data_IF_252574381814
#
_entry.id   IF_252574381814
#
_cell.length_a   1.000
_cell.length_b   1.000
_cell.length_c   1.000
_cell.angle_alpha   90.00
_cell.angle_beta   90.00
_cell.angle_gamma   90.00
#
_symmetry.space_group_name_H-M   'P 1'
#
loop_
_entity.id
_entity.type
_entity.pdbx_description
1 polymer ?
#
# COMPACT_ATOMS: atom_id res chain seq x y z
N UNK A 1 -16.64 -9.00 -9.88
CA UNK A 1 -15.20 -8.45 -9.24
C UNK A 1 -14.58 -7.45 -10.35
N UNK A 2 -15.22 -6.69 -11.65
CA UNK A 2 -14.45 -5.69 -11.47
C UNK A 2 -14.36 -4.51 -10.49
N UNK A 3 -15.12 -4.13 -10.25
CA UNK A 3 -15.16 -3.18 -9.52
C UNK A 3 -14.78 -3.33 -8.06
N UNK A 4 -14.16 -4.01 -7.12
CA UNK A 4 -13.13 -4.46 -6.59
C UNK A 4 -11.69 -4.63 -6.62
N UNK A 5 -11.54 -4.90 -7.60
CA UNK A 5 -10.09 -4.47 -8.59
C UNK A 5 -10.05 -2.86 -8.63
N UNK A 6 -10.88 -2.85 -9.76
CA UNK A 6 -10.83 -1.29 -9.38
C UNK A 6 -10.20 -0.61 -8.44
N UNK A 7 -11.22 -0.35 -7.26
CA UNK A 7 -10.72 0.01 -5.95
C UNK A 7 -9.68 -0.14 -5.41
N UNK A 8 -9.41 -1.75 -5.31
CA UNK A 8 -8.16 -2.04 -4.72
C UNK A 8 -7.08 -1.47 -5.79
N UNK A 9 -6.91 -1.33 -6.81
CA UNK A 9 -5.67 -0.52 -7.97
C UNK A 9 -5.99 1.09 -7.09
N UNK A 10 -7.13 1.51 -7.32
CA UNK A 10 -6.75 2.89 -6.73
C UNK A 10 -6.34 3.03 -5.76
N UNK A 11 -6.48 2.40 -4.28
CA UNK A 11 -5.78 2.83 -3.62
C UNK A 11 -4.48 2.38 -3.39
N UNK A 12 -4.05 1.41 -4.17
CA UNK A 12 -2.70 0.93 -4.62
C UNK A 12 -1.31 1.99 -5.67
N UNK A 13 -2.44 2.40 -6.39
CA UNK A 13 -1.21 3.05 -6.89
C UNK A 13 -1.71 4.76 -6.47
N UNK A 14 -2.28 5.41 -5.40
CA UNK A 14 -1.89 6.55 -4.58
C UNK A 14 -0.79 6.15 -4.28
N UNK A 15 -0.61 4.87 -3.29
CA UNK A 15 0.36 4.85 -2.46
C UNK A 15 2.07 4.65 -3.48
N UNK A 16 1.42 4.07 -4.66
CA UNK A 16 2.52 3.97 -5.30
C UNK A 16 3.35 4.36 -5.95
N UNK A 17 2.39 5.86 -6.72
CA UNK A 17 2.87 6.54 -7.30
C UNK A 17 3.35 7.86 -6.81
N UNK A 18 3.15 7.87 -5.32
CA UNK A 18 3.91 9.31 -4.61
C UNK A 18 5.09 8.76 -4.64
N UNK A 19 5.64 9.48 -5.50
CA UNK A 19 7.31 10.18 -5.58
C UNK A 19 7.53 11.01 -4.91
N UNK A 20 8.48 11.10 -4.06
CA UNK A 20 8.35 11.81 -3.30
C UNK A 20 9.41 12.96 -4.37
N UNK A 21 8.70 14.22 -4.69
CA UNK A 21 9.71 15.23 -5.24
C UNK A 21 10.46 16.00 -4.40
N UNK A 22 11.56 16.71 -4.75
CA UNK A 22 12.70 16.96 -4.11
C UNK A 22 12.28 18.13 -2.95
N UNK A 23 12.02 17.88 -1.93
CA UNK A 23 12.04 18.34 -0.91
C UNK A 23 13.11 19.97 -0.71
N UNK A 24 12.53 21.37 -1.01
CA UNK A 24 13.27 22.50 -0.70
C UNK A 24 14.06 22.33 0.59
N UNK A 25 15.20 22.27 0.37
CA UNK A 25 16.40 22.90 1.58
C UNK A 25 16.47 24.31 2.21
N UNK A 26 15.64 24.52 3.38
CA UNK A 26 15.88 25.43 4.01
C UNK A 26 16.76 24.90 5.39
N UNK A 27 18.00 25.86 5.23
CA UNK A 27 18.67 25.29 6.50
C UNK A 27 18.63 26.23 8.04
N UNK A 28 18.91 25.72 9.06
CA UNK A 28 19.45 25.66 10.18
C UNK A 28 18.11 26.08 11.63
N UNK A 29 18.98 24.88 12.28
CA UNK A 29 19.74 25.28 13.61
C UNK A 29 19.77 23.96 14.32
N UNK A 30 21.01 23.94 15.02
CA UNK A 30 21.43 22.83 16.33
C UNK A 30 20.31 22.63 17.57
N UNK A 31 20.30 20.95 17.30
CA UNK A 31 20.22 20.65 18.66
C UNK A 31 21.28 18.84 18.85
N UNK A 32 21.74 18.77 19.54
CA UNK A 32 22.78 17.11 20.14
C UNK A 32 21.50 16.35 20.62
N UNK A 33 20.84 15.46 19.89
CA UNK A 33 20.54 14.22 20.64
C UNK A 33 20.51 12.84 20.26
N UNK A 34 21.48 11.91 20.65
CA UNK A 34 21.68 10.43 19.66
C UNK A 34 20.35 10.21 20.03
N UNK A 35 19.77 9.70 18.78
CA UNK A 35 18.37 8.75 18.43
C UNK A 35 18.74 7.70 17.72
N UNK A 36 18.28 6.85 17.54
CA UNK A 36 18.88 5.82 16.42
C UNK A 36 18.22 6.07 15.46
N UNK A 37 19.16 5.23 14.14
CA UNK A 37 18.62 6.44 13.01
C UNK A 37 17.64 6.25 12.21
N UNK A 38 16.59 7.15 11.68
CA UNK A 38 15.13 7.21 11.28
C UNK A 38 15.63 5.89 10.06
N UNK A 39 14.68 4.65 10.22
CA UNK A 39 14.48 4.20 9.13
C UNK A 39 14.60 4.55 8.03
N UNK A 40 15.33 4.41 6.84
CA UNK A 40 15.27 4.58 5.34
C UNK A 40 13.69 5.04 5.44
N UNK A 41 13.65 5.93 4.42
CA UNK A 41 12.56 6.68 3.59
C UNK A 41 11.48 5.33 3.00
N UNK A 42 10.30 5.08 3.25
CA UNK A 42 9.79 4.00 3.15
C UNK A 42 9.36 3.32 1.54
N UNK A 43 10.05 3.80 0.64
CA UNK A 43 9.60 3.46 -0.57
C UNK A 43 8.17 2.88 -0.77
N UNK A 44 7.54 3.99 -1.12
CA UNK A 44 6.21 3.61 -1.85
C UNK A 44 5.27 2.19 -1.47
N UNK A 45 5.31 2.22 -0.13
CA UNK A 45 4.34 0.76 -0.03
C UNK A 45 2.97 0.56 0.46
N UNK A 46 2.12 -0.25 0.82
CA UNK A 46 1.05 -0.50 1.14
C UNK A 46 0.79 -1.72 1.64
N UNK A 47 0.27 -2.09 2.76
CA UNK A 47 -0.07 -2.99 3.51
C UNK A 47 -1.47 -3.62 3.31
N UNK A 48 -1.30 -4.95 2.98
CA UNK A 48 -3.00 -5.67 2.68
C UNK A 48 -3.60 -5.37 3.76
N UNK A 49 -3.83 -5.04 5.16
CA UNK A 49 -4.58 -4.49 6.42
C UNK A 49 -4.95 -3.30 5.89
N UNK A 50 -4.24 -2.40 5.72
CA UNK A 50 -4.48 -0.86 5.10
C UNK A 50 -5.53 -0.77 4.00
N UNK A 51 -4.91 -1.37 2.83
CA UNK A 51 -5.84 -1.76 2.01
C UNK A 51 -7.12 -2.60 2.40
N UNK A 52 -7.34 -3.40 2.67
CA UNK A 52 -8.37 -4.08 3.65
C UNK A 52 -9.31 -3.06 4.43
N UNK A 53 -8.99 -2.33 4.94
CA UNK A 53 -9.35 -0.98 6.16
C UNK A 53 -10.11 -0.14 5.12
N UNK A 54 -8.96 -0.21 3.97
CA UNK A 54 -10.12 1.32 2.93
C UNK A 54 -11.20 0.58 2.43
N UNK A 55 -10.94 -0.28 1.65
CA UNK A 55 -11.71 -0.53 -0.01
C UNK A 55 -13.10 -0.69 0.72
N UNK A 56 -13.44 -0.97 1.82
CA UNK A 56 -15.01 -1.69 2.12
C UNK A 56 -16.52 -0.61 1.56
N UNK A 57 -15.22 0.92 2.48
CA UNK A 57 -15.70 2.16 2.10
C UNK A 57 -16.09 2.81 0.44
N UNK A 58 -15.48 2.21 0.04
CA UNK A 58 -15.41 2.37 -1.39
C UNK A 58 -16.22 1.86 -2.33
N UNK A 59 -17.00 1.09 -1.69
CA UNK A 59 -17.96 0.15 -2.55
C UNK A 59 -19.25 0.55 -2.28
N UNK A 60 -20.19 -0.49 -3.22
CA UNK A 60 -21.81 -0.28 -2.54
C UNK A 60 -21.63 -1.20 -1.50
N UNK A 61 -22.81 -0.74 -0.67
CA UNK A 61 -23.21 -1.45 0.73
C UNK A 61 -23.77 -2.73 0.55
N UNK A 62 -24.22 -3.21 -0.15
CA UNK A 62 -24.17 -5.00 -0.72
C UNK A 62 -22.67 -5.29 -0.67
N UNK A 63 -21.89 -4.75 -1.27
CA UNK A 63 -20.30 -5.26 -1.60
C UNK A 63 -19.42 -5.15 -0.49
N UNK A 64 -20.09 -4.08 0.00
CA UNK A 64 -19.15 -4.06 1.57
C UNK A 64 -19.48 -4.86 1.96
N UNK A 65 -20.52 -5.32 2.61
CA UNK A 65 -20.85 -6.30 3.71
C UNK A 65 -20.44 -7.71 2.81
N UNK A 66 -20.41 -7.96 1.70
CA UNK A 66 -20.00 -9.46 1.59
C UNK A 66 -18.58 -9.45 1.02
N UNK A 67 -18.03 -8.16 1.79
CA UNK A 67 -15.87 -8.53 1.13
C UNK A 67 -15.52 -9.13 2.30
N UNK A 68 -14.74 -10.33 1.85
CA UNK A 68 -13.84 -10.91 3.00
C UNK A 68 -12.68 -10.78 2.62
N UNK A 69 -11.71 -10.89 3.73
CA UNK A 69 -10.13 -11.18 3.28
C UNK A 69 -9.43 -12.52 2.33
N UNK A 70 -10.00 -12.91 1.66
CA UNK A 70 -10.03 -14.23 0.68
C UNK A 70 -10.37 -13.37 -0.31
N UNK A 71 -11.56 -12.30 -0.39
CA UNK A 71 -11.60 -12.08 -2.09
C UNK A 71 -11.20 -10.99 -2.24
N UNK A 72 -10.79 -9.98 -1.37
CA UNK A 72 -9.69 -9.09 -1.27
C UNK A 72 -8.27 -9.84 -1.95
N UNK A 73 -8.37 -10.46 -1.06
CA UNK A 73 -6.26 -10.95 -1.65
C UNK A 73 -6.81 -11.67 -2.68
N UNK A 74 -7.51 -12.37 -3.25
CA UNK A 74 -7.70 -13.10 -4.58
C UNK A 74 -7.79 -11.71 -5.66
N UNK A 75 -8.08 -10.95 -5.13
CA UNK A 75 -8.32 -10.06 -6.15
C UNK A 75 -6.97 -8.83 -6.17
N UNK A 76 -6.10 -8.42 -5.09
CA UNK A 76 -4.84 -8.56 -5.12
C UNK A 76 -3.68 -9.28 -6.23
N UNK A 77 -4.06 -10.73 -5.97
CA UNK A 77 -3.31 -11.40 -6.86
C UNK A 77 -3.80 -11.18 -8.07
N UNK A 78 -5.07 -11.26 -8.68
CA UNK A 78 -5.31 -10.91 -9.78
C UNK A 78 -4.08 -9.34 -10.71
N UNK A 79 -4.39 -8.41 -9.55
CA UNK A 79 -3.66 -6.99 -10.04
C UNK A 79 -2.19 -7.11 -9.64
N UNK A 80 -1.78 -8.36 -9.41
CA UNK A 80 -0.20 -8.38 -9.04
C UNK A 80 0.41 -8.86 -10.30
N UNK A 81 -1.02 -9.84 -11.02
CA UNK A 81 -0.39 -10.25 -12.38
C UNK A 81 -0.24 -9.09 -13.36
N UNK A 82 -1.79 -8.05 -13.25
CA UNK A 82 -2.05 -7.22 -13.89
C UNK A 82 -1.13 -5.80 -14.10
N UNK A 83 -0.80 -5.80 -13.28
CA UNK A 83 -0.13 -4.21 -12.86
C UNK A 83 1.21 -4.16 -12.48
N UNK A 84 1.61 -5.71 -12.37
CA UNK A 84 3.55 -6.01 -12.23
C UNK A 84 3.44 -5.41 -11.32
N UNK A 85 3.34 -5.91 -9.77
CA UNK A 85 3.24 -5.68 -8.28
C UNK A 85 3.90 -6.81 -7.39
N UNK A 86 4.49 -6.93 -6.87
CA UNK A 86 4.94 -7.07 -5.83
C UNK A 86 4.30 -7.70 -4.16
N UNK A 87 4.67 -8.74 -4.01
CA UNK A 87 4.19 -9.13 -2.74
C UNK A 87 5.47 -9.48 -1.85
N UNK A 88 5.40 -8.68 -1.10
CA UNK A 88 6.70 -8.69 0.06
C UNK A 88 5.67 -9.80 1.36
N UNK A 89 6.82 -10.83 1.84
CA UNK A 89 5.98 -11.73 2.39
C UNK A 89 6.31 -11.20 4.15
N UNK A 90 5.81 -11.19 5.01
CA UNK A 90 5.63 -11.11 6.21
C UNK A 90 6.25 -12.54 7.35
N UNK A 91 7.12 -12.67 8.21
CA UNK A 91 7.17 -14.17 9.06
C UNK A 91 6.13 -14.51 9.50
N UNK A 92 5.26 -13.31 10.13
CA UNK A 92 3.92 -13.83 10.94
C UNK A 92 2.59 -14.43 10.53
N UNK A 93 2.90 -14.21 8.92
CA UNK A 93 2.04 -14.40 7.97
C UNK A 93 0.65 -13.79 8.14
N UNK A 94 0.46 -12.82 9.01
CA UNK A 94 -0.50 -11.68 9.57
C UNK A 94 -0.90 -10.76 8.14
N UNK A 95 -0.13 -10.03 7.88
CA UNK A 95 0.22 -9.94 6.55
C UNK A 95 0.76 -9.22 5.14
N UNK A 96 0.64 -8.92 4.10
CA UNK A 96 2.10 -8.67 3.79
C UNK A 96 2.48 -7.24 2.84
N UNK A 97 3.47 -6.59 2.57
CA UNK A 97 3.38 -5.55 1.41
C UNK A 97 3.01 -5.50 0.29
N UNK A 98 2.55 -4.77 -0.47
CA UNK A 98 2.34 -4.51 -2.38
C UNK A 98 3.16 -3.31 -2.41
N UNK A 99 4.42 -3.39 -3.10
CA UNK A 99 4.90 -2.41 -4.46
C UNK A 99 4.71 -2.81 -5.74
N UNK A 100 5.28 -1.82 -6.26
CA UNK A 100 5.47 -1.76 -7.68
C UNK A 100 6.77 -2.34 -8.35
N UNK A 101 6.62 -3.86 -9.12
CA UNK A 101 7.91 -4.54 -9.43
C UNK A 101 8.64 -2.96 -10.19
N UNK A 102 10.22 -2.73 -9.86
CA UNK A 102 10.93 -2.08 -10.56
C UNK A 102 11.19 -3.24 -12.13
N UNK A 103 11.20 -2.09 -12.94
CA UNK A 103 11.41 -2.29 -14.53
C UNK A 103 13.50 -3.03 -14.65
#
# INVERSE_FOLDING_TARGET
MKQLKYNCWRIISSHVQADPGPQPSQNASQLDVSLPAPTQPDEAKVTFTTLYRKVPHLLSKTMSENISKSLAFYAVLHLANEKSLLLGRQEDLKDFTIRKAEE
#
